data_IF_598464879600
#
_entry.id   IF_598464879600
#
_cell.length_a   1.000
_cell.length_b   1.000
_cell.length_c   1.000
_cell.angle_alpha   90.00
_cell.angle_beta   90.00
_cell.angle_gamma   90.00
#
_symmetry.space_group_name_H-M   'P 1'
#
loop_
_entity.id
_entity.type
_entity.pdbx_description
1 polymer ?
#
# COMPACT_ATOMS: atom_id res chain seq x y z
N UNK A 1 -23.43 0.37 -40.62
CA UNK A 1 -23.28 -0.91 -39.74
C UNK A 1 -22.01 -0.27 -38.60
N UNK A 2 -21.54 1.09 -38.73
CA UNK A 2 -20.73 1.30 -37.34
C UNK A 2 -21.71 1.65 -36.24
N UNK A 3 -23.05 1.76 -36.14
CA UNK A 3 -23.63 2.03 -35.15
C UNK A 3 -24.62 0.33 -34.36
N UNK A 4 -24.31 -0.31 -34.86
CA UNK A 4 -24.59 -2.06 -34.02
C UNK A 4 -23.21 -2.08 -33.65
N UNK A 5 -21.59 -2.38 -34.09
CA UNK A 5 -20.77 -2.54 -33.28
C UNK A 5 -20.51 -1.56 -32.31
N UNK A 6 -20.95 -0.28 -32.30
CA UNK A 6 -20.86 0.68 -31.16
C UNK A 6 -21.48 0.61 -30.06
N UNK A 7 -22.72 0.74 -30.07
CA UNK A 7 -23.82 0.16 -29.33
C UNK A 7 -23.78 -1.55 -28.27
N UNK A 8 -22.90 -2.22 -28.92
CA UNK A 8 -22.70 -3.94 -28.58
C UNK A 8 -21.29 -3.26 -27.09
N UNK A 9 -20.46 -2.78 -28.29
CA UNK A 9 -19.36 -2.02 -27.04
C UNK A 9 -20.02 -1.38 -26.01
N UNK A 10 -20.76 -0.48 -25.71
CA UNK A 10 -21.05 0.69 -24.99
C UNK A 10 -22.04 -0.46 -24.02
N UNK A 11 -22.60 -1.00 -24.48
CA UNK A 11 -23.17 -2.60 -23.57
C UNK A 11 -22.47 -3.16 -22.83
N UNK A 12 -21.65 -3.49 -23.71
CA UNK A 12 -20.31 -4.88 -22.91
C UNK A 12 -19.95 -3.29 -21.78
N UNK A 13 -19.45 -2.45 -22.08
CA UNK A 13 -18.54 -2.12 -20.98
C UNK A 13 -19.34 -1.20 -19.93
N UNK A 14 -20.66 -0.87 -20.14
CA UNK A 14 -21.76 -0.67 -18.68
C UNK A 14 -21.60 -2.60 -17.91
N UNK A 15 -22.02 -3.38 -18.68
CA UNK A 15 -21.89 -4.71 -17.97
C UNK A 15 -20.76 -5.05 -17.09
N UNK A 16 -19.34 -4.80 -17.80
CA UNK A 16 -18.20 -4.82 -17.28
C UNK A 16 -17.82 -4.21 -16.29
N UNK A 17 -18.21 -2.60 -16.55
CA UNK A 17 -17.48 -1.54 -15.83
C UNK A 17 -18.51 -1.07 -14.53
N UNK A 18 -20.00 -1.36 -14.70
CA UNK A 18 -20.61 -0.53 -13.55
C UNK A 18 -20.55 -1.16 -12.01
N UNK A 19 -20.06 -2.06 -12.49
CA UNK A 19 -19.55 -3.29 -10.61
C UNK A 19 -18.29 -2.94 -10.58
N UNK A 20 -17.68 -2.30 -11.36
CA UNK A 20 -16.14 -2.19 -10.97
C UNK A 20 -16.40 -0.81 -10.20
N UNK A 21 -16.73 0.62 -11.04
CA UNK A 21 -17.04 1.53 -10.65
C UNK A 21 -18.13 1.74 -8.99
N UNK A 22 -19.16 0.71 -8.86
CA UNK A 22 -19.55 0.95 -7.32
C UNK A 22 -18.50 -0.12 -6.57
N UNK A 23 -17.36 -1.06 -7.12
CA UNK A 23 -16.36 -1.68 -6.07
C UNK A 23 -15.47 -0.20 -5.60
N UNK A 24 -15.16 0.38 -6.89
CA UNK A 24 -14.31 1.58 -6.19
C UNK A 24 -15.31 2.51 -5.23
N UNK A 25 -15.91 2.92 -5.50
CA UNK A 25 -16.57 3.71 -4.25
C UNK A 25 -16.74 3.40 -2.92
N UNK A 26 -17.11 1.85 -3.15
CA UNK A 26 -17.03 0.83 -1.49
C UNK A 26 -15.22 1.24 -0.83
N UNK A 27 -14.26 0.50 -2.28
CA UNK A 27 -13.20 0.33 -2.09
C UNK A 27 -12.43 2.31 -1.29
N UNK A 28 -12.97 3.47 -1.89
CA UNK A 28 -13.05 4.29 -1.47
C UNK A 28 -13.85 4.88 -0.26
N UNK A 29 -14.74 4.51 0.48
CA UNK A 29 -15.62 4.71 1.29
C UNK A 29 -14.41 3.73 2.60
N UNK A 30 -14.05 2.50 2.35
CA UNK A 30 -13.82 1.76 3.43
C UNK A 30 -12.33 2.54 3.70
N UNK A 31 -11.66 2.96 2.64
CA UNK A 31 -10.30 3.42 2.96
C UNK A 31 -10.18 5.44 3.67
N UNK A 32 -11.52 5.70 3.34
CA UNK A 32 -12.05 6.56 4.12
C UNK A 32 -12.27 6.66 5.21
N UNK A 33 -12.86 5.23 5.66
CA UNK A 33 -12.94 5.32 6.97
C UNK A 33 -11.90 4.89 8.51
N UNK A 34 -10.74 4.19 7.58
CA UNK A 34 -9.54 4.45 8.62
C UNK A 34 -8.40 5.53 7.96
N UNK A 35 -8.22 5.85 6.67
CA UNK A 35 -7.64 7.02 6.64
C UNK A 35 -7.99 8.76 6.51
N UNK A 36 -9.15 8.35 7.22
CA UNK A 36 -10.16 10.10 7.48
C UNK A 36 -9.96 10.71 6.34
N UNK A 37 -9.11 10.34 5.59
CA UNK A 37 -9.26 11.52 3.52
C UNK A 37 -9.15 10.96 2.94
N UNK A 38 -9.49 9.85 2.50
CA UNK A 38 -9.75 8.85 1.29
C UNK A 38 -8.19 9.15 0.47
N UNK A 39 -7.20 9.25 0.95
CA UNK A 39 -6.09 9.32 0.68
C UNK A 39 -5.39 10.84 0.32
N UNK A 40 -6.20 11.50 -0.53
CA UNK A 40 -6.16 13.13 -1.07
C UNK A 40 -5.65 13.71 -0.44
N UNK A 41 -5.72 13.80 1.06
CA UNK A 41 -4.99 15.22 1.33
C UNK A 41 -3.47 14.17 2.76
N UNK A 42 -2.97 13.65 1.89
CA UNK A 42 -1.79 13.11 2.70
C UNK A 42 -0.70 13.97 3.10
N UNK A 43 -0.24 15.51 2.90
CA UNK A 43 0.02 16.22 3.26
C UNK A 43 -0.42 17.50 4.78
N UNK A 44 -1.87 16.96 5.02
CA UNK A 44 -2.54 17.71 6.10
C UNK A 44 -2.45 16.63 6.92
N UNK A 45 -2.32 15.07 6.57
CA UNK A 45 -2.41 14.04 7.89
C UNK A 45 -1.19 13.57 8.26
N UNK A 46 -0.05 14.19 7.67
CA UNK A 46 1.46 13.46 8.04
C UNK A 46 2.12 14.94 8.28
N UNK A 47 2.16 16.03 9.41
CA UNK A 47 2.45 17.01 9.22
C UNK A 47 4.37 16.89 9.28
N UNK A 48 4.73 15.61 10.20
CA UNK A 48 5.83 15.31 10.41
C UNK A 48 6.74 14.70 8.86
N UNK A 49 6.38 14.88 7.45
CA UNK A 49 7.18 14.53 6.76
C UNK A 49 7.25 15.82 5.74
N UNK A 50 6.98 16.85 6.32
CA UNK A 50 7.03 18.29 5.82
C UNK A 50 8.36 18.58 5.87
N UNK A 51 8.90 19.14 4.65
CA UNK A 51 10.22 19.96 4.41
C UNK A 51 9.93 20.38 3.19
N UNK A 52 11.05 21.88 3.23
CA UNK A 52 10.99 22.29 1.74
C UNK A 52 12.01 21.50 1.11
N UNK A 53 11.27 21.10 -0.45
CA UNK A 53 12.35 20.64 -1.76
C UNK A 53 13.61 21.54 -1.70
N UNK A 54 14.30 21.09 -0.98
CA UNK A 54 16.13 21.66 -0.87
C UNK A 54 16.47 19.97 -1.82
N UNK A 55 17.37 20.48 -2.85
CA UNK A 55 17.60 19.86 -3.84
C UNK A 55 18.64 18.84 -3.53
N UNK A 56 19.15 18.97 -2.55
CA UNK A 56 20.83 18.43 -2.13
C UNK A 56 20.78 17.29 -0.74
N UNK A 57 19.09 17.49 -0.06
CA UNK A 57 19.42 16.32 0.86
C UNK A 57 18.32 15.02 0.95
N UNK A 58 19.41 14.20 1.02
CA UNK A 58 18.61 13.00 1.11
C UNK A 58 17.53 12.50 1.56
N UNK A 59 17.36 13.12 3.15
CA UNK A 59 16.19 12.96 3.83
C UNK A 59 14.78 13.76 3.16
N UNK A 60 15.38 14.78 2.73
CA UNK A 60 13.74 15.30 1.79
C UNK A 60 13.18 14.23 0.88
N UNK A 61 14.13 14.16 -0.21
CA UNK A 61 13.52 13.23 -1.46
C UNK A 61 13.50 11.60 -0.52
N UNK A 62 13.58 11.43 0.42
CA UNK A 62 13.18 10.12 0.96
C UNK A 62 11.71 10.18 1.79
N UNK A 63 11.70 11.67 2.49
CA UNK A 63 10.22 11.98 2.93
C UNK A 63 9.16 12.06 1.62
N UNK A 64 9.66 12.52 0.58
CA UNK A 64 8.64 13.03 -0.48
C UNK A 64 8.23 11.88 -1.04
N UNK A 65 9.24 10.51 -1.31
CA UNK A 65 9.16 9.37 -1.76
C UNK A 65 7.93 8.35 -0.89
N UNK A 66 7.86 9.07 0.43
CA UNK A 66 6.76 8.84 1.20
C UNK A 66 5.55 9.11 0.59
N UNK A 67 5.67 10.22 0.81
CA UNK A 67 4.44 10.61 0.38
C UNK A 67 3.97 10.15 -0.93
N UNK A 68 4.39 10.41 -1.97
CA UNK A 68 4.21 10.07 -3.14
C UNK A 68 3.77 8.42 -3.33
N UNK A 69 4.22 7.67 -2.69
CA UNK A 69 3.97 5.95 -2.45
C UNK A 69 3.01 6.05 -1.86
N UNK A 70 2.26 6.54 -0.73
CA UNK A 70 1.19 6.57 0.43
C UNK A 70 0.01 7.23 -1.09
N UNK A 71 0.43 8.10 -1.51
CA UNK A 71 -0.80 8.58 -2.82
C UNK A 71 -1.34 7.63 -3.46
N UNK A 72 -0.10 6.68 -4.15
CA UNK A 72 0.05 5.36 -5.31
C UNK A 72 -0.70 4.45 -4.38
N UNK A 73 -0.05 4.25 -3.42
CA UNK A 73 -1.07 3.11 -2.75
C UNK A 73 -2.76 2.73 -2.29
N UNK A 74 -2.86 4.16 -2.12
CA UNK A 74 -4.31 4.59 -2.38
C UNK A 74 -4.98 4.67 -3.21
N UNK A 75 -4.09 4.93 -3.73
CA UNK A 75 -5.03 4.45 -5.66
C UNK A 75 -5.03 3.16 -5.99
N UNK A 76 -4.13 2.66 -5.94
CA UNK A 76 -4.31 1.33 -6.35
C UNK A 76 -5.34 0.54 -5.35
N UNK A 77 -5.27 0.75 -3.91
CA UNK A 77 -6.59 0.48 -3.39
C UNK A 77 -7.72 0.59 -3.81
N UNK A 78 -7.98 1.70 -4.16
CA UNK A 78 -9.78 2.23 -4.43
C UNK A 78 -10.08 1.51 -5.61
N UNK A 79 -9.09 1.43 -6.98
CA UNK A 79 -8.82 1.21 -8.25
C UNK A 79 -8.88 -0.40 -8.31
N UNK A 80 -8.66 -0.98 -7.00
CA UNK A 80 -8.82 -2.89 -6.71
C UNK A 80 -7.30 -3.54 -7.35
N UNK A 81 -6.17 -2.91 -7.14
CA UNK A 81 -5.25 -2.91 -8.27
C UNK A 81 -4.19 -3.76 -6.41
N UNK A 82 -5.07 -4.56 -6.33
CA UNK A 82 -4.70 -4.61 -4.45
C UNK A 82 -3.35 -5.59 -4.69
N UNK A 83 -2.66 -6.10 -5.48
CA UNK A 83 -1.41 -6.75 -5.36
C UNK A 83 -0.35 -5.17 -5.48
N UNK A 84 -0.50 -4.43 -6.01
CA UNK A 84 0.13 -2.99 -6.75
C UNK A 84 0.32 -2.73 -4.99
N UNK A 85 -1.29 -2.66 -4.39
CA UNK A 85 -1.28 -1.67 -2.88
C UNK A 85 -0.30 -2.49 -2.14
N UNK A 86 -0.14 -3.75 -1.84
CA UNK A 86 0.55 -4.64 -0.71
C UNK A 86 2.05 -4.11 -1.12
N UNK A 87 2.32 -4.11 -2.41
CA UNK A 87 3.81 -3.94 -2.72
C UNK A 87 4.45 -2.36 -1.95
N UNK A 88 3.94 -1.36 -2.85
CA UNK A 88 3.51 -0.27 -2.39
C UNK A 88 3.49 0.02 -0.61
N UNK A 89 2.38 -0.38 -0.36
CA UNK A 89 2.64 -0.47 1.28
C UNK A 89 4.18 -0.93 2.00
N UNK A 90 4.54 -2.02 1.35
CA UNK A 90 5.79 -2.66 1.87
C UNK A 90 7.20 -1.57 1.62
N UNK A 91 7.02 -1.38 0.09
CA UNK A 91 7.72 0.21 -0.16
C UNK A 91 7.74 1.50 0.82
N UNK A 92 6.72 1.55 1.26
CA UNK A 92 6.36 3.07 1.78
C UNK A 92 6.62 2.94 3.48
N UNK A 93 6.69 1.25 3.96
CA UNK A 93 7.21 1.22 4.97
C UNK A 93 8.93 1.00 5.23
N UNK A 94 9.09 0.06 4.28
CA UNK A 94 10.87 0.36 4.48
C UNK A 94 11.91 1.46 4.34
N UNK A 95 11.04 2.55 3.35
CA UNK A 95 11.65 3.86 3.40
C UNK A 95 10.89 5.09 4.98
N UNK A 96 10.12 4.52 5.17
CA UNK A 96 9.75 5.06 6.87
C UNK A 96 11.05 4.55 8.14
N UNK A 97 11.24 3.39 7.70
CA UNK A 97 11.90 2.94 8.81
C UNK A 97 13.60 2.53 8.05
N UNK A 98 13.88 3.78 6.95
CA UNK A 98 15.46 3.96 6.47
C UNK A 98 15.02 5.52 6.92
N UNK A 99 14.20 6.27 7.44
CA UNK A 99 14.83 7.11 7.32
C UNK A 99 14.59 7.41 8.97
N UNK A 100 13.72 7.17 9.64
CA UNK A 100 14.37 6.96 11.10
C UNK A 100 15.53 6.67 11.71
N UNK A 101 15.85 5.53 10.74
CA UNK A 101 17.37 4.96 10.71
C UNK A 101 18.46 6.22 10.93
N UNK A 102 18.31 6.57 9.66
CA UNK A 102 19.10 7.89 9.45
C UNK A 102 19.21 9.68 10.36
N UNK A 103 18.05 9.28 10.38
CA UNK A 103 17.88 10.45 11.51
C UNK A 103 18.87 10.11 13.30
N UNK A 104 18.66 8.89 13.65
CA UNK A 104 19.27 8.39 14.74
C UNK A 104 20.64 8.36 14.41
N UNK A 105 21.15 7.49 13.56
CA UNK A 105 22.82 7.06 13.05
C UNK A 105 23.48 7.66 12.33
N UNK A 106 23.18 8.90 11.48
CA UNK A 106 23.39 9.34 10.52
C UNK A 106 23.09 8.80 8.97
N UNK A 107 23.91 8.13 8.37
CA UNK A 107 23.85 7.75 6.75
C UNK A 107 23.17 6.46 6.78
N UNK A 108 22.80 5.56 5.54
CA UNK A 108 22.50 3.89 5.99
C UNK A 108 23.86 3.75 5.08
N UNK A 109 24.18 2.79 6.13
CA UNK A 109 25.53 2.15 5.39
C UNK A 109 25.68 1.01 4.25
N UNK A 110 26.88 1.44 3.23
CA UNK A 110 27.07 1.80 1.89
C UNK A 110 27.09 -0.25 1.53
N UNK A 111 27.15 -0.32 0.60
CA UNK A 111 27.54 -1.91 0.09
C UNK A 111 26.49 -3.16 0.42
N UNK A 112 25.11 -2.41 1.43
CA UNK A 112 24.51 -3.53 1.89
C UNK A 112 22.70 -3.30 1.36
N UNK A 113 21.69 -4.55 0.70
CA UNK A 113 20.67 -4.00 0.30
C UNK A 113 19.43 -4.11 1.88
N UNK A 114 19.21 -2.95 1.95
CA UNK A 114 18.10 -2.25 3.10
C UNK A 114 16.71 -2.93 2.51
N UNK A 115 16.55 -4.01 2.84
CA UNK A 115 15.02 -4.79 3.04
C UNK A 115 14.19 -4.44 4.06
N UNK A 116 13.10 -4.38 3.89
CA UNK A 116 12.21 -4.41 5.03
C UNK A 116 12.45 -5.21 6.37
N UNK A 117 12.77 -6.42 6.17
CA UNK A 117 13.50 -7.31 7.27
C UNK A 117 14.61 -6.89 7.48
N UNK A 118 15.20 -6.62 7.17
CA UNK A 118 16.72 -5.90 7.70
C UNK A 118 16.31 -4.83 8.27
N UNK A 119 15.23 -3.54 7.61
CA UNK A 119 15.09 -2.00 8.47
C UNK A 119 14.05 -2.67 9.71
N UNK A 120 13.78 -3.38 10.09
CA UNK A 120 12.81 -4.37 11.11
C UNK A 120 13.99 -4.00 12.12
N UNK A 121 14.85 -5.02 11.82
CA UNK A 121 16.15 -5.57 12.62
C UNK A 121 16.85 -4.78 12.81
N UNK A 122 17.20 -3.67 12.35
CA UNK A 122 18.35 -2.08 12.64
C UNK A 122 17.34 -1.32 13.34
N UNK A 123 15.93 -1.18 13.33
CA UNK A 123 15.09 0.01 13.74
C UNK A 123 14.89 -0.47 15.08
N UNK A 124 15.40 -1.45 15.58
CA UNK A 124 15.09 -1.80 17.05
C UNK A 124 15.70 -0.80 18.33
N UNK A 125 14.89 -0.39 18.84
CA UNK A 125 15.43 0.97 19.86
C UNK A 125 15.35 2.02 19.45
N UNK A 126 14.92 2.00 17.85
CA UNK A 126 15.16 3.54 17.26
C UNK A 126 13.62 3.56 17.43
N UNK A 127 12.84 3.03 16.73
CA UNK A 127 11.31 3.21 16.83
C UNK A 127 10.47 2.27 17.83
N UNK A 128 8.97 2.63 18.25
CA UNK A 128 8.23 2.07 19.29
C UNK A 128 8.48 0.30 18.55
N UNK A 129 8.14 -0.78 19.68
CA UNK A 129 7.75 -1.87 19.29
C UNK A 129 6.71 -2.06 18.40
N UNK A 130 5.59 -1.33 18.53
CA UNK A 130 4.27 -1.37 17.79
C UNK A 130 4.46 -0.86 16.40
N UNK A 131 5.45 -0.09 16.32
CA UNK A 131 5.69 -0.08 14.94
C UNK A 131 6.31 -1.36 13.93
N UNK A 132 7.58 -1.64 15.36
CA UNK A 132 7.93 -2.99 14.23
C UNK A 132 7.23 -4.27 14.27
N UNK A 133 5.62 -4.49 14.72
CA UNK A 133 4.94 -5.22 14.86
C UNK A 133 4.41 -5.17 13.90
N UNK A 134 4.30 -3.89 13.31
CA UNK A 134 2.83 -3.85 12.26
C UNK A 134 3.65 -3.71 10.85
N UNK A 135 5.15 -3.97 11.12
CA UNK A 135 5.92 -3.57 9.85
C UNK A 135 6.25 -5.28 9.81
N UNK A 136 6.48 -6.13 10.77
CA UNK A 136 6.61 -7.50 10.60
C UNK A 136 5.34 -7.88 10.00
N UNK A 137 3.87 -7.54 10.39
CA UNK A 137 3.02 -8.38 9.60
C UNK A 137 2.87 -7.87 8.34
N UNK A 138 3.50 -7.09 7.56
CA UNK A 138 3.77 -6.99 5.70
C UNK A 138 4.47 -8.00 5.39
N UNK A 139 5.90 -8.71 5.91
CA UNK A 139 6.73 -9.51 5.63
C UNK A 139 5.80 -10.43 4.75
N UNK A 140 4.93 -11.14 5.59
CA UNK A 140 4.44 -12.56 4.73
C UNK A 140 3.82 -11.99 3.49
N UNK A 141 2.66 -11.32 3.40
CA UNK A 141 2.02 -10.82 2.15
C UNK A 141 2.73 -10.01 1.38
N UNK A 142 3.45 -9.05 1.58
CA UNK A 142 4.84 -8.64 0.46
C UNK A 142 5.42 -9.88 -0.19
N UNK A 143 6.32 -10.70 0.84
CA UNK A 143 7.14 -11.59 -0.06
C UNK A 143 6.50 -12.46 -1.13
N UNK A 144 5.31 -13.41 -0.16
CA UNK A 144 4.56 -13.98 -1.08
C UNK A 144 3.64 -13.47 -2.32
N UNK A 145 4.03 -11.85 -2.34
CA UNK A 145 3.67 -11.28 -3.71
C UNK A 145 4.66 -10.65 -4.64
N UNK A 146 5.82 -10.81 -3.81
CA UNK A 146 7.21 -10.83 -4.71
C UNK A 146 7.85 -12.26 -5.44
N UNK A 147 7.16 -12.72 -4.57
CA UNK A 147 8.33 -14.48 -4.65
C UNK A 147 6.73 -15.23 -6.09
N UNK A 148 5.80 -14.53 -5.80
CA UNK A 148 4.42 -14.92 -6.45
C UNK A 148 5.00 -14.27 -8.37
N UNK A 149 5.23 -12.72 -8.06
CA UNK A 149 5.42 -11.93 -9.52
C UNK A 149 6.76 -12.84 -9.66
N UNK A 150 7.93 -13.62 -9.16
CA UNK A 150 8.63 -14.35 -9.47
C UNK A 150 8.69 -16.11 -10.20
N UNK A 151 7.84 -16.23 -10.22
CA UNK A 151 7.08 -17.78 -10.42
C UNK A 151 7.95 -18.96 -10.75
N UNK A 152 8.56 -18.94 -9.17
CA UNK A 152 9.52 -19.79 -9.01
C UNK A 152 9.01 -21.04 -7.71
N UNK A 153 8.36 -20.62 -6.96
CA UNK A 153 7.82 -21.70 -6.04
C UNK A 153 6.43 -21.91 -5.35
N UNK A 154 5.62 -20.99 -6.10
CA UNK A 154 3.92 -21.58 -5.62
C UNK A 154 2.83 -20.87 -7.00
N UNK A 155 2.55 -21.78 -7.85
CA UNK A 155 1.78 -20.86 -8.76
C UNK A 155 0.15 -20.85 -8.39
N UNK A 156 0.03 -21.38 -7.28
CA UNK A 156 -1.67 -21.53 -6.63
C UNK A 156 -2.07 -20.25 -5.94
N UNK A 157 -0.92 -19.73 -5.30
CA UNK A 157 -0.94 -18.72 -4.33
C UNK A 157 -0.71 -17.27 -4.70
N UNK A 158 -0.13 -17.44 -6.53
CA UNK A 158 -0.18 -16.08 -7.40
C UNK A 158 -1.71 -16.50 -7.82
N UNK A 159 -2.14 -17.38 -8.11
CA UNK A 159 -3.05 -17.08 -8.90
C UNK A 159 -4.18 -16.86 -7.96
N UNK A 160 -4.28 -17.63 -7.02
CA UNK A 160 -5.96 -17.56 -6.29
C UNK A 160 -5.68 -16.70 -4.92
N UNK A 161 -4.58 -16.34 -4.56
CA UNK A 161 -4.13 -15.45 -3.31
C UNK A 161 -4.65 -15.93 -2.23
N UNK A 162 -4.14 -15.33 -0.90
CA UNK A 162 -3.96 -15.75 0.28
C UNK A 162 -5.50 -16.52 0.77
N UNK A 163 -5.26 -16.02 2.18
CA UNK A 163 -6.54 -16.74 3.31
C UNK A 163 -7.82 -15.86 3.30
N UNK A 164 -7.65 -14.44 2.96
CA UNK A 164 -8.56 -13.27 3.24
C UNK A 164 -9.36 -12.88 1.76
N UNK A 165 -9.29 -14.15 0.93
CA UNK A 165 -10.28 -13.72 -0.61
C UNK A 165 -11.36 -13.21 -0.24
N UNK A 166 -11.86 -11.74 -0.79
CA UNK A 166 -12.70 -11.41 -0.88
C UNK A 166 -13.35 -11.68 -2.10
N UNK A 167 -14.23 -12.57 -1.19
CA UNK A 167 -15.18 -13.67 -1.89
C UNK A 167 -16.72 -13.01 -1.90
N UNK A 168 -17.39 -12.59 -3.15
CA UNK A 168 -18.56 -12.01 -2.90
C UNK A 168 -19.55 -13.18 -3.69
N UNK A 169 -20.53 -13.90 -2.78
CA UNK A 169 -21.43 -14.70 -3.34
C UNK A 169 -22.85 -14.08 -4.10
N UNK A 170 -23.19 -13.43 -5.11
CA UNK A 170 -24.31 -12.89 -5.64
C UNK A 170 -25.27 -13.99 -6.50
N UNK A 171 -25.12 -15.36 -6.27
CA UNK A 171 -25.93 -16.21 -6.47
C UNK A 171 -24.85 -17.42 -6.22
N UNK A 172 -25.82 -18.67 -6.50
CA UNK A 172 -25.08 -20.36 -6.34
C UNK A 172 -24.49 -20.45 -7.41
N UNK A 173 -24.51 -19.57 -8.69
CA UNK A 173 -23.20 -19.77 -9.91
C UNK A 173 -22.32 -18.25 -10.34
N UNK A 174 -22.64 -17.62 -9.47
CA UNK A 174 -21.62 -16.37 -9.80
C UNK A 174 -21.33 -16.06 -8.38
N UNK A 175 -20.01 -16.09 -8.30
CA UNK A 175 -19.15 -15.06 -7.14
C UNK A 175 -18.15 -14.21 -7.68
N UNK A 176 -17.72 -13.81 -7.35
CA UNK A 176 -16.78 -12.56 -7.39
C UNK A 176 -15.66 -12.86 -6.48
N UNK A 177 -14.43 -12.92 -6.71
CA UNK A 177 -13.44 -12.93 -6.37
C UNK A 177 -12.10 -12.25 -6.24
N UNK A 178 -11.97 -11.63 -5.23
CA UNK A 178 -10.95 -10.73 -5.03
C UNK A 178 -9.46 -11.29 -4.32
N UNK A 179 -8.76 -11.74 -4.79
CA UNK A 179 -8.04 -12.71 -4.02
C UNK A 179 -6.92 -12.14 -3.13
N UNK A 180 -6.50 -10.85 -3.03
CA UNK A 180 -5.70 -10.09 -2.34
C UNK A 180 -6.21 -8.90 -1.57
N UNK A 181 -7.79 -9.09 -1.91
CA UNK A 181 -8.60 -7.32 -0.80
C UNK A 181 -8.13 -7.70 0.51
N UNK A 182 -8.35 -8.72 1.15
CA UNK A 182 -7.96 -8.41 2.70
C UNK A 182 -6.72 -8.26 3.33
N UNK A 183 -5.86 -8.97 2.04
CA UNK A 183 -4.07 -8.44 2.75
C UNK A 183 -4.13 -7.06 2.45
N UNK A 184 -4.48 -6.96 1.34
CA UNK A 184 -4.53 -5.23 0.84
C UNK A 184 -5.19 -4.59 2.01
N UNK A 185 -6.34 -4.74 2.20
CA UNK A 185 -6.61 -3.83 3.63
C UNK A 185 -6.33 -3.68 4.86
N UNK A 186 -5.40 -4.81 5.15
CA UNK A 186 -4.81 -5.18 6.45
C UNK A 186 -3.75 -4.23 6.05
N UNK A 187 -2.82 -4.48 5.00
CA UNK A 187 -1.57 -3.80 4.67
C UNK A 187 -1.89 -2.69 4.47
N UNK A 188 -2.68 -1.79 3.88
CA UNK A 188 -3.18 -0.02 3.77
C UNK A 188 -3.32 0.23 5.60
N UNK A 189 -3.56 -0.31 5.92
CA UNK A 189 -4.70 0.07 7.15
C UNK A 189 -3.46 -0.13 8.30
N UNK A 190 -2.55 -0.76 8.07
CA UNK A 190 -1.16 -1.06 8.95
C UNK A 190 -0.06 0.48 8.48
N UNK A 191 0.32 0.12 7.29
CA UNK A 191 0.85 0.98 6.51
C UNK A 191 0.24 2.49 7.21
N UNK A 192 -1.06 2.99 6.98
CA UNK A 192 -1.43 4.40 7.91
C UNK A 192 -1.12 4.51 9.44
N UNK A 193 -1.42 3.48 10.21
CA UNK A 193 -0.87 3.49 11.20
C UNK A 193 0.34 3.77 11.87
N UNK A 194 1.35 3.09 10.67
CA UNK A 194 2.60 3.52 11.05
C UNK A 194 2.99 4.59 10.88
N UNK A 195 2.59 5.51 9.41
CA UNK A 195 2.60 6.66 9.28
C UNK A 195 2.45 7.58 10.20
N UNK A 196 0.90 7.27 10.91
CA UNK A 196 0.34 8.11 11.96
C UNK A 196 1.24 8.70 13.05
N UNK A 197 1.72 7.60 13.45
CA UNK A 197 2.50 6.84 14.67
C UNK A 197 3.91 7.62 14.26
N UNK A 198 4.15 7.56 13.49
CA UNK A 198 5.62 8.41 13.06
C UNK A 198 5.44 9.76 12.95
N UNK A 199 4.54 10.09 11.98
CA UNK A 199 4.59 11.66 11.43
C UNK A 199 3.35 12.29 11.49
N UNK A 200 2.28 11.59 12.31
CA UNK A 200 0.68 12.43 12.48
C UNK A 200 0.96 14.16 13.52
N UNK A 201 2.68 13.93 13.80
CA UNK A 201 2.83 15.25 14.35
C UNK A 201 3.98 15.86 13.73
N UNK A 202 3.62 17.18 13.96
CA UNK A 202 5.05 18.15 13.44
C UNK A 202 6.27 17.67 14.35
N UNK A 203 7.08 16.90 13.59
CA UNK A 203 8.63 17.14 14.52
C UNK A 203 9.07 18.12 15.15
N UNK A 204 9.32 17.60 16.18
CA UNK A 204 10.37 19.10 17.09
C UNK A 204 11.49 19.00 16.42
N UNK A 205 11.67 20.35 15.31
CA UNK A 205 13.10 20.58 15.06
C UNK A 205 13.99 21.09 16.28
#
# INVERSE_FOLDING_TARGET
>A
MENETSRGHEQEFEERFEWRKARQIENLKELSEFAQSGGGASLKEFPGLKRSLDNDDSKDALQWSIIMLWCEAAECYIFGEFQSCILTCGAIVERCLKLEYEEANGTLPSGSHWTLGRCIRECRGIVSQGVLDLAQSMLEPRNNRAHALLEHSDPDLAISGGAERGIEIFSSKHYHIEPYRGDARRVILSTYKILSMLYGSPRRV
#
